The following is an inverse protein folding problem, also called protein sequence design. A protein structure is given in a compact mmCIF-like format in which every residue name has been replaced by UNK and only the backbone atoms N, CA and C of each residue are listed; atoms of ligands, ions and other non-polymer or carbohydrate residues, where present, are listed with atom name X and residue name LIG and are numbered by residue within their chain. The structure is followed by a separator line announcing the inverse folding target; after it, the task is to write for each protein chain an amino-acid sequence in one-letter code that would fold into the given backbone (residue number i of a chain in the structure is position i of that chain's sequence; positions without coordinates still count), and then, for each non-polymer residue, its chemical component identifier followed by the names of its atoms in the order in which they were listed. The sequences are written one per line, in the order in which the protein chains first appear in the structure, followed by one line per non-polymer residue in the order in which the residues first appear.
data_IF_820999101434
#
_entry.id   IF_820999101434
#
_cell.length_a   1.000
_cell.length_b   1.000
_cell.length_c   1.000
_cell.angle_alpha   90.00
_cell.angle_beta   90.00
_cell.angle_gamma   90.00
#
_symmetry.space_group_name_H-M   'P 1'
#
loop_
_entity.id
_entity.type
_entity.pdbx_description
1 polymer ?
#
# COMPACT_ATOMS: atom_id res chain seq x y z
N UNK A 1 17.41 14.45 2.02
CA UNK A 1 18.47 13.57 1.54
C UNK A 1 18.01 12.33 2.03
N UNK A 2 17.30 11.87 1.37
CA UNK A 2 16.55 10.16 1.66
C UNK A 2 17.99 9.26 1.70
N UNK A 3 18.19 8.70 2.38
CA UNK A 3 19.40 7.73 2.78
C UNK A 3 18.77 6.35 1.68
N UNK A 4 19.69 5.77 1.05
CA UNK A 4 19.61 4.92 -0.30
C UNK A 4 19.52 4.02 0.79
N UNK A 5 18.81 2.84 1.50
CA UNK A 5 18.94 1.47 2.07
C UNK A 5 19.77 0.76 1.61
N UNK A 6 20.86 0.48 1.97
CA UNK A 6 21.80 -0.23 1.42
C UNK A 6 22.07 -1.93 2.46
N UNK A 7 22.04 -3.02 2.05
CA UNK A 7 22.20 -3.92 3.42
C UNK A 7 23.33 -4.00 3.91
N UNK A 8 23.61 -3.78 5.61
CA UNK A 8 24.81 -3.92 6.21
C UNK A 8 25.33 -2.11 6.61
N UNK A 9 24.51 -1.10 5.89
CA UNK A 9 24.90 0.03 6.49
C UNK A 9 24.54 0.85 7.49
N UNK A 10 25.11 1.58 8.61
CA UNK A 10 24.76 1.84 9.94
C UNK A 10 24.06 3.76 9.53
N UNK A 11 22.69 3.88 9.53
CA UNK A 11 22.26 4.61 9.69
C UNK A 11 22.85 5.87 10.71
N UNK A 12 23.25 7.41 10.21
CA UNK A 12 23.40 7.66 11.03
C UNK A 12 22.90 9.70 11.10
N UNK A 13 22.55 10.78 11.84
CA UNK A 13 22.24 11.38 11.28
C UNK A 13 22.90 12.81 12.14
N UNK A 14 23.19 14.03 11.67
CA UNK A 14 23.90 15.16 12.77
C UNK A 14 23.36 15.90 13.23
N UNK A 15 22.27 16.73 12.47
CA UNK A 15 21.15 18.03 12.01
C UNK A 15 20.15 17.60 12.14
N UNK A 16 19.10 16.46 12.70
CA UNK A 16 17.81 16.26 12.73
C UNK A 16 18.01 15.65 13.78
N UNK A 17 16.92 16.28 14.56
CA UNK A 17 16.20 15.96 16.07
C UNK A 17 14.71 15.79 15.81
N UNK A 18 14.36 15.05 16.51
CA UNK A 18 12.98 14.85 16.79
C UNK A 18 12.47 14.27 17.75
N UNK A 19 11.37 14.40 18.63
CA UNK A 19 11.24 14.29 19.95
C UNK A 19 12.53 14.15 20.67
N UNK A 20 13.40 14.90 20.78
CA UNK A 20 14.44 15.25 21.84
C UNK A 20 15.95 14.16 21.56
N UNK A 21 15.81 13.62 20.35
CA UNK A 21 16.68 12.30 20.36
C UNK A 21 16.66 12.41 18.61
N UNK A 22 18.26 11.85 17.97
CA UNK A 22 18.35 11.25 16.77
C UNK A 22 17.41 11.32 15.74
N UNK A 23 17.40 11.88 14.98
CA UNK A 23 15.88 11.63 14.08
C UNK A 23 15.86 10.26 12.95
N UNK A 24 17.09 9.59 13.32
CA UNK A 24 17.48 8.30 13.02
C UNK A 24 16.75 7.30 13.89
N UNK A 25 16.88 7.51 15.17
CA UNK A 25 16.06 6.84 16.58
C UNK A 25 14.73 6.71 16.47
N UNK A 26 14.73 8.38 16.24
CA UNK A 26 13.08 8.46 16.40
C UNK A 26 11.98 7.99 15.70
N UNK A 27 12.65 7.63 14.30
CA UNK A 27 12.16 6.82 13.34
C UNK A 27 11.85 5.45 13.66
N UNK A 28 12.64 4.86 13.84
CA UNK A 28 12.76 3.62 13.93
C UNK A 28 12.29 3.48 15.66
N UNK A 29 11.76 4.30 16.63
CA UNK A 29 10.96 3.91 17.52
C UNK A 29 9.77 3.52 17.11
N UNK A 30 9.29 4.82 16.25
CA UNK A 30 8.12 5.03 15.67
C UNK A 30 7.76 4.51 15.06
N UNK A 31 8.24 2.87 14.42
CA UNK A 31 8.40 1.90 13.79
C UNK A 31 7.50 1.03 14.82
N UNK A 32 8.33 0.61 15.98
CA UNK A 32 8.51 -0.25 17.06
C UNK A 32 6.73 0.33 17.55
N UNK A 33 6.31 1.68 17.72
CA UNK A 33 5.06 1.78 18.37
C UNK A 33 4.31 0.99 17.69
N UNK A 34 4.09 1.35 16.34
CA UNK A 34 2.94 0.28 15.85
C UNK A 34 3.18 -0.68 15.41
N UNK A 35 3.89 -1.49 16.01
CA UNK A 35 4.28 -3.12 15.31
C UNK A 35 2.78 -3.94 15.97
N UNK A 36 2.69 -3.65 17.30
CA UNK A 36 1.39 -4.24 18.10
C UNK A 36 -0.12 -4.22 16.85
N UNK A 37 0.13 -3.04 16.27
CA UNK A 37 -1.26 -2.88 15.65
C UNK A 37 -1.36 -3.71 14.36
N UNK A 38 0.17 -3.52 13.62
CA UNK A 38 0.09 -4.31 12.41
C UNK A 38 0.10 -5.46 12.02
N UNK A 39 0.96 -6.44 13.55
CA UNK A 39 0.66 -8.19 14.13
C UNK A 39 -0.32 -8.31 14.03
N UNK A 40 -1.46 -7.24 14.70
CA UNK A 40 -2.76 -7.66 14.84
C UNK A 40 -3.47 -7.29 13.33
N UNK A 41 -3.53 -6.90 12.48
CA UNK A 41 -3.85 -7.00 11.14
C UNK A 41 -3.21 -7.76 10.43
N UNK A 42 -2.47 -8.53 10.49
CA UNK A 42 -1.54 -9.45 9.93
C UNK A 42 -2.07 -10.72 10.37
N UNK A 43 -2.80 -10.75 11.52
CA UNK A 43 -2.90 -12.33 12.05
C UNK A 43 -3.93 -13.41 11.20
N UNK A 44 -5.01 -12.33 10.22
CA UNK A 44 -5.61 -12.42 9.53
C UNK A 44 -5.75 -12.42 7.79
N UNK A 45 -4.65 -12.12 7.28
CA UNK A 45 -3.86 -12.34 6.11
C UNK A 45 -2.83 -13.33 5.73
N UNK A 46 -3.73 -13.73 4.81
CA UNK A 46 -2.38 -14.69 4.01
C UNK A 46 -0.79 -13.90 3.45
N UNK A 47 -0.20 -14.06 3.55
CA UNK A 47 1.20 -13.40 2.33
C UNK A 47 1.46 -14.43 1.79
N UNK A 48 1.85 -14.01 0.33
CA UNK A 48 2.26 -14.94 -0.58
C UNK A 48 3.32 -14.01 -1.20
N UNK A 49 4.54 -14.56 -2.11
CA UNK A 49 5.34 -14.28 -3.13
C UNK A 49 5.66 -14.78 -4.42
N UNK A 50 4.62 -14.58 -4.91
CA UNK A 50 4.28 -14.71 -6.16
C UNK A 50 4.21 -14.11 -7.54
N UNK A 51 4.14 -14.57 -8.56
CA UNK A 51 3.81 -13.48 -9.68
C UNK A 51 2.05 -13.18 -9.50
N UNK A 52 1.99 -11.90 -10.21
CA UNK A 52 0.33 -11.84 -9.37
C UNK A 52 -1.09 -12.49 -10.46
N UNK A 53 -0.41 -12.68 -11.58
CA UNK A 53 -1.33 -13.30 -12.09
C UNK A 53 -1.78 -14.95 -11.62
N UNK A 54 -0.38 -15.49 -10.75
CA UNK A 54 -0.59 -16.80 -10.65
C UNK A 54 -1.90 -16.55 -9.24
N UNK A 55 -1.23 -15.27 -8.52
CA UNK A 55 -2.45 -15.04 -7.66
C UNK A 55 -4.11 -14.74 -8.03
N UNK A 56 -4.16 -14.29 -8.61
CA UNK A 56 -5.36 -13.22 -9.15
C UNK A 56 -6.05 -15.08 -9.42
N UNK A 57 -5.11 -15.69 -10.77
CA UNK A 57 -6.22 -16.95 -11.00
C UNK A 57 -6.53 -17.89 -9.73
N UNK A 58 -5.28 -17.80 -9.13
CA UNK A 58 -5.75 -18.99 -7.83
C UNK A 58 -7.02 -18.72 -7.01
N UNK A 59 -7.25 -17.67 -6.60
CA UNK A 59 -8.23 -16.97 -5.91
C UNK A 59 -9.68 -16.14 -6.07
N UNK A 60 -9.67 -15.99 -7.82
CA UNK A 60 -10.66 -15.61 -8.60
C UNK A 60 -12.20 -16.33 -8.20
N UNK A 61 -12.96 -16.06 -7.57
CA UNK A 61 -14.48 -16.27 -7.47
C UNK A 61 -15.42 -15.31 -7.46
N UNK A 62 -16.70 -15.25 -7.96
CA UNK A 62 -17.47 -14.02 -7.27
C UNK A 62 -17.48 -13.36 -6.56
N UNK A 63 -17.42 -13.88 -5.50
CA UNK A 63 -16.89 -13.14 -4.00
C UNK A 63 -15.58 -12.73 -3.73
N UNK A 64 -14.96 -12.76 -4.76
CA UNK A 64 -13.33 -12.24 -4.69
C UNK A 64 -13.71 -10.79 -5.04
N UNK A 65 -12.71 -9.55 -4.29
CA UNK A 65 -12.28 -8.45 -4.72
C UNK A 65 -10.37 -8.39 -4.46
N UNK A 66 -10.31 -8.00 -5.94
CA UNK A 66 -8.78 -7.51 -5.99
C UNK A 66 -9.07 -6.71 -5.90
N UNK A 67 -7.94 -5.90 -5.28
CA UNK A 67 -6.87 -4.45 -5.33
C UNK A 67 -5.90 -4.34 -6.03
N UNK A 68 -5.31 -3.92 -7.22
CA UNK A 68 -4.39 -4.00 -7.84
C UNK A 68 -3.73 -2.68 -7.60
N UNK A 69 -2.38 -2.77 -7.22
CA UNK A 69 -1.82 -1.66 -7.88
C UNK A 69 -0.16 -1.81 -8.41
N UNK A 70 -0.68 -2.03 -9.48
CA UNK A 70 1.04 -2.22 -10.32
C UNK A 70 1.86 -0.96 -10.51
N UNK A 71 3.24 -1.03 -11.09
CA UNK A 71 4.64 -0.66 -10.96
C UNK A 71 3.49 0.80 -12.27
N UNK A 72 3.64 2.15 -11.99
CA UNK A 72 2.70 2.77 -12.87
C UNK A 72 3.71 2.99 -14.43
N UNK A 73 2.97 2.78 -14.67
CA UNK A 73 3.58 3.11 -16.86
C UNK A 73 4.56 4.21 -16.59
N UNK A 74 5.82 3.88 -17.61
CA UNK A 74 6.72 4.90 -18.00
C UNK A 74 6.60 6.01 -18.06
N UNK A 75 5.45 6.50 -19.04
CA UNK A 75 4.61 7.94 -19.48
C UNK A 75 4.71 8.66 -18.16
N UNK A 76 4.21 8.29 -17.18
CA UNK A 76 3.58 9.49 -16.08
C UNK A 76 4.86 9.71 -15.02
N UNK A 77 5.83 9.11 -15.44
CA UNK A 77 7.28 9.25 -14.30
C UNK A 77 8.15 10.12 -14.62
N UNK A 78 8.75 11.35 -13.89
CA UNK A 78 9.80 12.06 -14.09
C UNK A 78 11.19 11.10 -14.04
N UNK A 79 11.03 9.85 -13.13
CA UNK A 79 12.64 9.76 -12.87
C UNK A 79 12.31 7.73 -13.22
N UNK A 80 13.42 7.11 -13.75
CA UNK A 80 13.77 5.84 -14.35
C UNK A 80 14.55 4.95 -13.17
N UNK A 81 14.55 5.18 -12.25
CA UNK A 81 15.02 4.20 -11.63
C UNK A 81 14.45 4.48 -10.11
N UNK A 82 13.29 4.47 -9.92
CA UNK A 82 12.51 4.54 -8.70
C UNK A 82 12.08 3.40 -8.00
N UNK A 83 11.99 2.48 -9.20
CA UNK A 83 11.57 0.80 -8.64
C UNK A 83 12.51 -0.74 -8.93
N UNK A 84 12.82 -1.13 -8.32
CA UNK A 84 13.83 -2.70 -9.06
C UNK A 84 13.54 -3.41 -9.87
N UNK A 85 12.33 -3.15 -10.06
CA UNK A 85 11.37 -4.09 -10.62
C UNK A 85 9.92 -3.49 -11.06
N UNK A 86 10.03 -2.79 -12.93
CA UNK A 86 9.86 -2.11 -13.71
C UNK A 86 8.66 -3.51 -14.32
N UNK A 87 7.22 -2.64 -14.45
CA UNK A 87 6.82 -3.51 -15.43
C UNK A 87 6.27 -2.65 -16.77
N UNK A 88 6.88 -3.94 -17.33
CA UNK A 88 6.74 -3.49 -19.62
C UNK A 88 5.06 -3.19 -19.90
N UNK A 89 4.91 -2.56 -20.92
CA UNK A 89 3.60 -2.01 -21.37
C UNK A 89 3.28 -3.64 -22.26
N UNK A 90 4.00 -4.68 -22.25
CA UNK A 90 3.70 -6.03 -22.50
C UNK A 90 3.18 -6.50 -21.29
N UNK A 91 3.90 -6.53 -20.20
CA UNK A 91 2.77 -6.78 -19.13
C UNK A 91 1.96 -6.39 -18.51
N UNK A 92 1.83 -5.16 -18.19
CA UNK A 92 0.27 -3.98 -18.64
C UNK A 92 -0.47 -4.80 -19.35
N UNK A 93 -0.51 -5.39 -20.27
CA UNK A 93 -1.10 -6.11 -21.45
C UNK A 93 -1.98 -7.01 -20.97
N UNK A 94 -1.00 -7.96 -20.47
CA UNK A 94 -1.50 -9.29 -19.78
C UNK A 94 -2.12 -9.25 -18.63
N UNK A 95 -1.49 -8.43 -18.00
CA UNK A 95 -2.36 -8.16 -16.57
C UNK A 95 -3.44 -7.65 -17.04
N UNK A 96 -3.86 -6.45 -18.02
CA UNK A 96 -5.44 -6.04 -17.91
C UNK A 96 -6.26 -7.55 -19.46
N UNK A 97 -5.67 -7.72 -19.71
CA UNK A 97 -6.43 -9.02 -20.25
C UNK A 97 -6.90 -10.11 -18.92
N UNK A 98 -5.89 -10.46 -17.94
CA UNK A 98 -6.54 -11.26 -16.76
C UNK A 98 -7.12 -10.78 -15.64
N UNK A 99 -7.77 -10.03 -15.67
CA UNK A 99 -8.36 -8.81 -15.06
C UNK A 99 -9.65 -8.57 -15.64
N UNK A 100 -9.52 -8.42 -16.83
CA UNK A 100 -10.72 -8.34 -17.53
C UNK A 100 -11.96 -9.82 -17.70
N UNK A 101 -11.03 -11.00 -17.35
CA UNK A 101 -11.82 -12.40 -17.67
C UNK A 101 -12.16 -12.80 -16.15
N UNK A 102 -11.52 -12.09 -14.96
CA UNK A 102 -12.13 -12.55 -13.67
C UNK A 102 -13.59 -12.56 -12.99
N UNK A 103 -14.15 -13.47 -12.55
CA UNK A 103 -15.26 -13.94 -12.02
C UNK A 103 -15.86 -12.46 -10.75
N UNK A 104 -14.49 -12.45 -10.24
CA UNK A 104 -14.37 -11.40 -8.83
C UNK A 104 -14.69 -9.97 -9.32
N UNK A 105 -14.53 -8.40 -8.61
CA UNK A 105 -14.64 -7.76 -8.49
C UNK A 105 -13.21 -7.55 -8.53
N UNK A 106 -13.21 -6.45 -9.46
CA UNK A 106 -11.41 -5.68 -9.91
C UNK A 106 -11.57 -4.14 -9.09
N UNK A 107 -10.50 -3.40 -8.56
CA UNK A 107 -10.40 -2.20 -8.28
C UNK A 107 -8.68 -2.24 -8.20
N UNK A 108 -8.42 -0.86 -9.53
CA UNK A 108 -7.32 -0.87 -10.09
C UNK A 108 -6.73 0.29 -9.91
N UNK A 109 -5.69 0.78 -8.89
CA UNK A 109 -5.20 2.51 -8.83
C UNK A 109 -4.09 2.26 -10.31
N UNK A 110 -4.30 3.40 -10.40
CA UNK A 110 -3.22 4.35 -11.54
C UNK A 110 -2.94 5.58 -11.53
N UNK A 111 -2.32 5.72 -12.99
CA UNK A 111 -2.31 7.46 -13.59
C UNK A 111 -3.03 7.42 -14.98
N UNK A 112 -3.62 7.77 -15.19
CA UNK A 112 -4.25 8.39 -16.94
C UNK A 112 -2.64 8.07 -17.60
N UNK A 113 -2.89 7.62 -18.61
CA UNK A 113 -1.97 7.50 -19.84
C UNK A 113 -2.44 6.65 -20.39
N UNK A 114 -1.73 6.89 -22.19
CA UNK A 114 -2.32 6.38 -22.97
C UNK A 114 -2.83 4.76 -23.20
N UNK A 115 -1.91 3.82 -22.27
CA UNK A 115 -1.86 2.71 -22.09
C UNK A 115 -2.99 2.32 -21.11
N UNK A 116 -3.09 3.11 -20.08
CA UNK A 116 -4.16 3.05 -19.13
C UNK A 116 -5.68 3.02 -19.32
N UNK A 117 -5.55 4.28 -20.84
CA UNK A 117 -6.47 4.81 -21.17
C UNK A 117 -7.32 3.27 -22.58
N UNK A 118 -6.16 3.09 -22.78
CA UNK A 118 -6.44 2.27 -23.83
C UNK A 118 -6.90 0.50 -23.45
N UNK A 119 -6.33 0.52 -22.03
CA UNK A 119 -6.42 -1.20 -21.15
C UNK A 119 -7.81 -1.32 -20.48
N UNK A 120 -8.02 -0.14 -20.02
CA UNK A 120 -9.53 0.03 -19.27
C UNK A 120 -10.41 1.09 -19.13
N UNK A 121 -10.62 1.62 -20.94
CA UNK A 121 -11.43 2.50 -20.77
C UNK A 121 -12.42 2.05 -20.91
N UNK A 122 -12.96 1.44 -21.08
CA UNK A 122 -14.85 0.56 -21.01
C UNK A 122 -14.79 0.12 -18.92
N UNK A 123 -13.64 0.05 -18.39
CA UNK A 123 -14.28 0.26 -17.09
C UNK A 123 -14.38 1.85 -16.52
N UNK A 124 -15.61 1.49 -15.21
CA UNK A 124 -15.37 2.67 -14.52
C UNK A 124 -14.71 3.34 -13.97
N UNK A 125 -14.50 4.78 -13.74
CA UNK A 125 -13.43 5.34 -12.80
C UNK A 125 -13.82 6.20 -11.60
N UNK A 126 -13.00 6.63 -10.90
CA UNK A 126 -13.11 7.60 -10.21
C UNK A 126 -11.83 8.23 -9.80
N UNK A 127 -11.78 9.39 -9.81
CA UNK A 127 -10.46 10.09 -10.03
C UNK A 127 -10.16 10.87 -8.15
N UNK A 128 -8.90 10.73 -7.75
CA UNK A 128 -9.00 11.40 -6.80
C UNK A 128 -8.07 13.10 -6.90
N UNK A 129 -8.87 13.71 -5.47
CA UNK A 129 -8.17 15.40 -5.52
C UNK A 129 -6.84 15.19 -5.87
N UNK A 130 -6.33 16.36 -7.28
CA UNK A 130 -5.20 16.48 -7.76
C UNK A 130 -4.41 16.77 -6.28
N UNK A 131 -3.10 15.93 -6.12
CA UNK A 131 -2.01 16.46 -5.05
C UNK A 131 -0.77 16.93 -5.92
N UNK A 132 -0.49 18.04 -5.16
CA UNK A 132 1.38 18.00 -5.74
C UNK A 132 2.05 16.83 -5.36
N UNK A 133 2.91 16.79 -6.38
CA UNK A 133 3.78 15.60 -5.78
C UNK A 133 4.23 16.20 -4.64
N UNK A 134 4.80 14.71 -3.64
CA UNK A 134 5.86 15.44 -2.61
C UNK A 134 6.90 14.93 -2.38
N UNK A 135 7.19 13.84 -3.60
CA UNK A 135 8.65 13.28 -4.07
C UNK A 135 9.20 13.41 -5.02
N UNK A 136 8.82 14.18 -5.76
CA UNK A 136 9.60 14.93 -6.95
C UNK A 136 10.22 16.06 -6.72
N UNK A 137 11.72 15.96 -7.15
CA UNK A 137 12.55 17.26 -7.20
C UNK A 137 12.92 17.93 -6.04
N UNK A 138 13.51 17.76 -5.14
CA UNK A 138 14.68 18.74 -3.93
C UNK A 138 15.46 19.16 -4.63
N UNK A 139 15.05 20.48 -5.71
CA UNK A 139 15.95 21.05 -6.41
C UNK A 139 15.04 22.29 -6.38
N UNK A 140 15.91 23.46 -6.16
CA UNK A 140 15.29 25.24 -6.24
C UNK A 140 14.40 25.36 -7.39
N UNK A 141 14.80 24.59 -8.42
CA UNK A 141 13.66 24.94 -9.76
C UNK A 141 12.90 23.68 -10.03
N UNK A 142 12.45 22.96 -8.86
CA UNK A 142 11.51 22.02 -8.80
C UNK A 142 10.06 22.05 -9.68
N UNK A 143 9.69 21.90 -10.60
CA UNK A 143 8.37 22.00 -11.22
C UNK A 143 7.30 20.68 -10.70
N UNK A 144 7.07 21.11 -9.26
CA UNK A 144 5.95 20.12 -9.00
C UNK A 144 4.80 19.60 -9.50
N UNK A 145 5.41 18.48 -10.29
CA UNK A 145 4.08 18.55 -11.24
C UNK A 145 2.58 17.35 -10.40
N UNK A 146 1.86 18.33 -10.72
CA UNK A 146 0.44 17.87 -10.22
C UNK A 146 -0.01 16.35 -11.09
N UNK A 147 -0.50 15.23 -9.92
CA UNK A 147 -0.94 13.61 -10.44
C UNK A 147 -2.18 14.20 -9.88
N UNK A 148 -2.90 13.38 -10.49
CA UNK A 148 -4.22 12.99 -10.24
C UNK A 148 -4.40 11.26 -9.98
N UNK A 149 -4.74 10.82 -9.41
CA UNK A 149 -4.58 9.35 -9.04
C UNK A 149 -6.25 8.61 -9.29
N UNK A 150 -6.05 7.75 -10.26
CA UNK A 150 -7.47 7.17 -10.99
C UNK A 150 -7.22 5.67 -10.50
N UNK A 151 -8.74 5.33 -9.81
CA UNK A 151 -9.07 4.07 -9.62
C UNK A 151 -10.13 3.57 -10.48
N UNK A 152 -9.84 2.60 -11.67
CA UNK A 152 -10.31 2.01 -12.39
C UNK A 152 -11.35 0.87 -11.68
N UNK A 153 -12.71 0.62 -11.93
CA UNK A 153 -13.46 -0.78 -11.50
C UNK A 153 -14.43 -1.24 -12.43
N UNK A 154 -14.30 -2.66 -12.49
CA UNK A 154 -15.46 -3.12 -13.35
C UNK A 154 -16.49 -3.53 -13.02
N UNK A 155 -16.89 -2.81 -11.45
CA UNK A 155 -18.19 -3.07 -10.79
C UNK A 155 -19.27 -1.86 -10.65
N UNK A 156 -20.06 -1.78 -10.34
CA UNK A 156 -21.31 -0.87 -10.12
C UNK A 156 -20.59 0.08 -8.53
N UNK A 157 -20.11 1.63 -8.76
CA UNK A 157 -19.87 2.03 -7.61
C UNK A 157 -21.13 3.24 -7.55
N UNK A 158 -21.73 2.73 -5.69
CA UNK A 158 -22.64 4.00 -5.67
C UNK A 158 -22.48 5.26 -5.32
N UNK A 159 -22.10 6.26 -5.79
CA UNK A 159 -21.78 7.69 -5.72
C UNK A 159 -22.51 7.83 -4.82
N UNK A 160 -23.82 7.59 -3.71
CA UNK A 160 -24.68 8.49 -2.56
C UNK A 160 -24.15 7.52 -1.66
N UNK A 161 -23.29 6.47 -1.58
CA UNK A 161 -22.82 6.67 0.00
C UNK A 161 -22.31 7.67 0.27
N UNK A 162 -22.69 8.91 0.80
CA UNK A 162 -21.79 9.85 1.61
C UNK A 162 -20.92 9.27 2.76
N UNK A 163 -19.19 9.83 2.56
CA UNK A 163 -18.38 9.32 3.86
C UNK A 163 -18.43 8.93 4.40
N UNK A 164 -19.00 8.44 5.61
CA UNK A 164 -19.12 8.63 7.26
C UNK A 164 -17.68 8.79 7.41
N UNK A 165 -17.83 9.52 8.84
CA UNK A 165 -16.34 9.82 8.94
C UNK A 165 -16.10 9.00 10.09
N UNK A 166 -14.92 9.14 9.72
CA UNK A 166 -13.84 7.75 10.55
C UNK A 166 -13.89 7.59 11.75
N UNK A 167 -15.15 7.56 13.04
CA UNK A 167 -15.49 7.29 14.20
C UNK A 167 -15.29 5.98 15.03
N UNK A 168 -15.45 5.07 14.12
CA UNK A 168 -16.01 3.71 14.01
C UNK A 168 -15.30 2.64 13.96
N UNK A 169 -13.06 3.33 13.80
CA UNK A 169 -12.19 1.69 13.62
C UNK A 169 -11.64 1.20 15.01
N UNK A 170 -12.92 1.35 15.80
CA UNK A 170 -12.56 1.21 17.04
C UNK A 170 -12.71 -0.43 17.50
N UNK A 171 -13.73 -1.11 16.61
CA UNK A 171 -14.65 -2.39 16.93
C UNK A 171 -13.92 -3.82 15.88
N UNK A 172 -12.88 -3.98 16.50
CA UNK A 172 -12.50 -5.37 16.38
C UNK A 172 -11.30 -5.60 17.71
N UNK A 173 -11.76 -4.75 18.39
CA UNK A 173 -10.58 -5.50 19.82
C UNK A 173 -11.48 -6.00 21.08
N UNK A 174 -12.42 -6.66 20.29
CA UNK A 174 -13.32 -7.80 21.46
C UNK A 174 -13.10 -9.45 21.51
N UNK A 175 -12.24 -9.85 20.79
CA UNK A 175 -11.87 -11.27 20.79
C UNK A 175 -10.41 -11.08 21.15
N UNK A 176 -9.55 -10.38 20.86
CA UNK A 176 -7.83 -10.00 21.70
C UNK A 176 -7.24 -10.14 22.67
N UNK A 177 -8.62 -9.21 23.82
CA UNK A 177 -8.14 -9.07 25.03
C UNK A 177 -7.74 -10.45 25.98
N UNK A 178 -8.14 -11.54 25.25
CA UNK A 178 -7.67 -12.89 25.77
C UNK A 178 -6.20 -13.21 25.43
N UNK A 179 -5.77 -13.06 24.22
CA UNK A 179 -4.10 -13.16 23.89
C UNK A 179 -3.22 -12.65 24.16
N UNK A 180 -3.08 -12.32 25.12
CA UNK A 180 -2.20 -10.94 25.38
C UNK A 180 -1.98 -11.05 26.78
N UNK A 181 -3.37 -11.11 27.32
CA UNK A 181 -2.97 -10.86 29.05
C UNK A 181 -3.37 -12.55 29.72
N UNK A 182 -3.38 -13.64 28.75
CA UNK A 182 -2.75 -15.06 29.38
C UNK A 182 -1.48 -15.21 29.06
N UNK A 183 -0.23 -14.65 28.76
CA UNK A 183 0.80 -14.81 29.09
C UNK A 183 1.48 -13.94 30.33
N UNK A 184 0.57 -13.38 30.74
CA UNK A 184 1.14 -12.68 32.13
C UNK A 184 0.61 -13.82 33.57
N UNK A 185 1.55 -14.51 33.48
CA UNK A 185 1.42 -15.65 35.27
C UNK A 185 1.21 -17.00 34.97
N UNK A 186 1.52 -18.02 35.28
CA UNK A 186 2.03 -18.44 36.33
C UNK A 186 3.11 -19.34 37.05
N UNK A 187 4.42 -18.83 37.95
CA UNK A 187 5.09 -19.32 38.79
C UNK A 187 5.74 -18.71 39.31
N UNK A 188 5.22 -18.74 40.74
CA UNK A 188 6.13 -18.83 41.87
C UNK A 188 5.50 -19.45 43.01
N UNK A 189 5.25 -21.51 42.64
CA UNK A 189 5.00 -21.92 44.05
C UNK A 189 6.06 -21.62 45.10
N UNK A 190 5.91 -21.67 45.94
CA UNK A 190 7.27 -21.37 47.30
C UNK A 190 7.11 -22.68 47.74
N UNK A 191 7.90 -23.97 47.89
CA UNK A 191 7.74 -25.04 48.70
C UNK A 191 8.65 -24.52 50.05
N UNK A 192 7.75 -25.15 50.83
CA UNK A 192 8.31 -25.88 52.20
C UNK A 192 8.48 -23.46 53.66
#
# INVERSE_FOLDING_TARGET
LAQTASEGRWAHCKLTTRAGMAGAVSRWLGSVDGLAEIAQRLLRVQIENAPAIEVIRRFDSPETLFYCDPPYVHESRSDKNAYAYEMTDGEHRELSEVLHDVAGKVALSGYHSRLMNELYGDWKYVEAPTKKAHSTNTGANANKQSRTEVLWVNYEINTEMKYQEKDQWQHQTRYLRTLFTELEHPSTSRLS
#
